data_IF_315378947640
#
_entry.id   IF_315378947640
#
_cell.length_a   1.000
_cell.length_b   1.000
_cell.length_c   1.000
_cell.angle_alpha   90.00
_cell.angle_beta   90.00
_cell.angle_gamma   90.00
#
_symmetry.space_group_name_H-M   'P 1'
#
loop_
_entity.id
_entity.type
_entity.pdbx_description
1 polymer ?
#
# COMPACT_ATOMS: atom_id res chain seq x y z
N UNK A 1 -20.44 -27.31 14.61
CA UNK A 1 -19.56 -26.35 14.26
C UNK A 1 -19.23 -25.54 12.71
N UNK A 2 -19.59 -24.57 12.57
CA UNK A 2 -19.33 -23.90 10.88
C UNK A 2 -18.16 -23.52 10.28
N UNK A 3 -17.89 -23.47 9.03
CA UNK A 3 -16.80 -22.41 9.22
C UNK A 3 -17.21 -21.15 8.28
N UNK A 4 -16.70 -20.04 8.60
CA UNK A 4 -17.17 -18.74 7.75
C UNK A 4 -15.72 -17.90 6.70
N UNK A 5 -15.34 -17.91 5.44
CA UNK A 5 -14.05 -17.23 5.24
C UNK A 5 -12.65 -18.30 5.96
N UNK A 6 -11.98 -17.48 7.02
CA UNK A 6 -10.64 -18.79 7.42
C UNK A 6 -11.14 -18.49 9.02
N UNK A 7 -12.48 -18.48 9.69
CA UNK A 7 -13.02 -18.34 10.95
C UNK A 7 -13.66 -19.89 11.29
N UNK A 8 -13.63 -20.07 12.15
CA UNK A 8 -14.54 -21.78 12.80
C UNK A 8 -15.56 -21.13 14.19
N UNK A 9 -16.32 -20.97 13.87
CA UNK A 9 -17.73 -20.47 14.20
C UNK A 9 -18.28 -22.39 15.12
N UNK A 10 -18.38 -21.85 16.60
CA UNK A 10 -19.37 -22.69 17.31
C UNK A 10 -20.49 -21.94 18.58
N UNK A 11 -21.13 -22.77 18.67
CA UNK A 11 -22.55 -22.19 19.52
C UNK A 11 -22.11 -22.46 21.27
N UNK A 12 -22.50 -21.97 22.27
CA UNK A 12 -21.82 -22.34 23.07
C UNK A 12 -22.73 -21.61 24.03
N UNK A 13 -24.28 -22.41 24.19
CA UNK A 13 -25.89 -22.41 24.34
C UNK A 13 -26.03 -20.64 23.87
N UNK A 14 -26.11 -19.54 24.62
CA UNK A 14 -26.30 -18.30 23.51
C UNK A 14 -25.13 -17.52 23.14
N UNK A 15 -24.04 -17.80 23.76
CA UNK A 15 -22.82 -17.18 23.24
C UNK A 15 -21.95 -17.89 21.76
N UNK A 16 -21.80 -17.25 20.73
CA UNK A 16 -21.12 -16.99 19.73
C UNK A 16 -19.41 -17.30 20.03
N UNK A 17 -18.75 -18.58 20.07
CA UNK A 17 -17.36 -18.34 19.61
C UNK A 17 -16.96 -18.54 18.24
N UNK A 18 -16.18 -17.51 18.39
CA UNK A 18 -15.25 -17.29 17.21
C UNK A 18 -13.57 -17.80 17.03
N UNK A 19 -12.98 -19.11 16.41
CA UNK A 19 -11.98 -19.05 16.05
C UNK A 19 -11.59 -18.48 15.26
N UNK A 20 -10.56 -17.61 15.15
CA UNK A 20 -10.02 -16.73 14.31
C UNK A 20 -8.56 -17.08 14.38
N UNK A 21 -7.73 -17.60 12.75
CA UNK A 21 -6.11 -17.41 12.70
C UNK A 21 -5.62 -16.09 13.01
N UNK A 22 -6.48 -14.62 12.54
CA UNK A 22 -5.84 -13.37 12.80
C UNK A 22 -6.53 -12.65 13.91
N UNK A 23 -5.94 -11.46 14.37
CA UNK A 23 -6.36 -10.80 15.63
C UNK A 23 -7.84 -9.42 14.60
N UNK A 24 -8.49 -9.51 15.00
CA UNK A 24 -9.67 -8.39 14.81
C UNK A 24 -9.72 -7.03 15.33
N UNK A 25 -9.12 -6.38 15.33
CA UNK A 25 -9.04 -5.04 16.07
C UNK A 25 -10.39 -4.33 16.35
N UNK A 26 -11.09 -4.57 15.68
CA UNK A 26 -12.85 -3.86 16.38
C UNK A 26 -13.24 -5.38 17.80
N UNK A 27 -12.80 -6.38 17.37
CA UNK A 27 -12.92 -7.20 18.44
C UNK A 27 -11.94 -7.35 19.43
N UNK A 28 -12.23 -6.11 20.60
CA UNK A 28 -11.60 -6.02 21.41
C UNK A 28 -12.87 -5.82 22.92
N UNK A 29 -11.98 -6.66 23.64
CA UNK A 29 -13.32 -6.57 24.95
C UNK A 29 -13.43 -4.74 25.72
N UNK A 30 -14.40 -4.29 25.73
CA UNK A 30 -14.63 -3.00 25.81
C UNK A 30 -15.31 -2.76 27.04
N UNK A 31 -15.23 -2.61 28.27
CA UNK A 31 -16.14 -1.84 29.15
C UNK A 31 -17.53 -0.40 28.69
N UNK A 32 -16.91 -0.21 27.90
CA UNK A 32 -18.01 0.85 27.35
C UNK A 32 -17.44 1.39 25.98
N UNK A 33 -19.02 2.06 25.15
CA UNK A 33 -18.67 1.88 23.68
C UNK A 33 -18.37 0.40 22.71
N UNK A 34 -18.82 -0.21 23.34
CA UNK A 34 -18.69 -1.82 22.74
C UNK A 34 -19.34 -1.60 21.60
N UNK A 35 -18.49 -2.58 20.30
CA UNK A 35 -18.47 -2.28 19.07
C UNK A 35 -19.78 -3.45 18.90
N UNK A 36 -21.11 -3.30 18.24
CA UNK A 36 -21.95 -4.28 17.66
C UNK A 36 -21.66 -4.78 16.72
N UNK A 37 -21.50 -6.66 16.96
CA UNK A 37 -20.94 -7.69 15.58
C UNK A 37 -22.40 -8.15 15.30
N UNK A 38 -22.56 -7.72 14.02
CA UNK A 38 -24.09 -8.10 13.03
C UNK A 38 -23.63 -9.45 12.69
N UNK A 39 -24.23 -10.67 13.46
CA UNK A 39 -23.98 -12.08 12.47
C UNK A 39 -25.43 -12.65 12.59
N UNK A 40 -25.77 -13.20 11.04
CA UNK A 40 -26.73 -14.08 10.87
C UNK A 40 -28.44 -12.85 11.46
N UNK A 41 -27.97 -12.09 11.19
CA UNK A 41 -29.05 -10.70 11.62
C UNK A 41 -29.42 -10.53 13.75
N UNK A 42 -27.98 -11.39 14.50
CA UNK A 42 -28.18 -11.52 15.46
C UNK A 42 -27.12 -10.33 15.88
N UNK A 43 -27.12 -9.21 16.87
CA UNK A 43 -26.34 -8.12 17.20
C UNK A 43 -25.88 -9.07 18.62
N UNK A 44 -24.43 -8.75 18.48
CA UNK A 44 -23.76 -9.73 19.67
C UNK A 44 -22.28 -8.62 20.30
N UNK A 45 -21.42 -8.66 21.13
CA UNK A 45 -20.47 -7.74 21.45
C UNK A 45 -19.42 -9.05 22.01
N UNK A 46 -18.12 -7.98 22.11
CA UNK A 46 -17.27 -9.47 22.53
C UNK A 46 -17.24 -8.99 24.01
N UNK A 47 -17.14 -10.50 24.88
CA UNK A 47 -17.23 -10.51 25.82
C UNK A 47 -15.94 -10.68 26.73
N UNK A 48 -15.28 -11.55 25.52
CA UNK A 48 -13.97 -12.57 26.04
C UNK A 48 -13.05 -12.36 24.60
N UNK A 49 -11.63 -12.06 25.05
CA UNK A 49 -10.86 -12.44 24.09
C UNK A 49 -9.53 -13.29 24.47
N UNK A 50 -8.75 -14.31 24.41
CA UNK A 50 -8.17 -15.19 24.50
C UNK A 50 -7.26 -15.14 23.09
N UNK A 51 -5.74 -15.06 23.44
CA UNK A 51 -4.65 -15.44 22.55
C UNK A 51 -4.28 -17.07 22.84
N UNK A 52 -4.46 -17.77 22.12
CA UNK A 52 -4.20 -19.33 21.56
C UNK A 52 -2.81 -19.36 21.49
N UNK A 53 -2.21 -20.49 21.69
CA UNK A 53 -0.79 -21.03 21.27
C UNK A 53 -0.96 -21.08 19.65
N UNK A 54 0.23 -21.00 18.79
CA UNK A 54 0.04 -20.49 17.87
C UNK A 54 -0.46 -19.48 17.12
N UNK A 55 -1.09 -18.03 17.55
CA UNK A 55 -0.99 -16.81 17.31
C UNK A 55 -2.36 -16.80 16.45
N UNK A 56 -3.37 -17.68 17.24
CA UNK A 56 -4.67 -17.04 16.88
C UNK A 56 -5.83 -17.10 17.60
N UNK A 57 -7.06 -16.22 17.76
CA UNK A 57 -7.65 -15.78 18.57
C UNK A 57 -9.07 -16.68 19.17
N UNK A 58 -9.60 -16.59 20.20
CA UNK A 58 -10.66 -16.95 20.50
C UNK A 58 -11.32 -15.66 20.95
N UNK A 59 -12.66 -15.35 20.68
CA UNK A 59 -13.30 -14.47 20.58
C UNK A 59 -14.80 -15.14 21.42
N UNK A 60 -15.02 -15.09 22.56
CA UNK A 60 -16.62 -15.05 23.11
C UNK A 60 -17.07 -14.04 22.63
N UNK A 61 -18.47 -14.22 21.81
CA UNK A 61 -19.39 -13.30 21.39
C UNK A 61 -20.61 -13.42 21.66
N UNK A 62 -21.35 -12.22 22.78
CA UNK A 62 -22.18 -12.36 23.81
C UNK A 62 -23.50 -11.66 22.99
N UNK A 63 -24.87 -12.24 23.18
CA UNK A 63 -25.72 -11.60 22.12
C UNK A 63 -26.17 -9.87 23.53
N UNK A 64 -26.50 -8.95 22.12
CA UNK A 64 -26.69 -7.70 22.45
C UNK A 64 -28.15 -7.96 23.03
N UNK A 65 -28.14 -7.18 24.52
CA UNK A 65 -29.47 -7.01 25.15
C UNK A 65 -30.34 -6.33 24.34
N UNK A 66 -31.69 -6.32 23.90
CA UNK A 66 -32.64 -5.09 23.32
C UNK A 66 -32.83 -4.01 25.12
N UNK A 67 -32.37 -4.50 26.26
CA UNK A 67 -32.35 -3.47 27.50
C UNK A 67 -30.86 -3.13 27.95
N UNK A 68 -29.62 -3.37 26.93
CA UNK A 68 -28.69 -2.87 27.21
C UNK A 68 -28.68 -1.60 26.51
N UNK A 69 -28.69 -0.66 27.64
CA UNK A 69 -28.83 0.91 27.22
C UNK A 69 -27.70 1.89 26.70
N UNK A 70 -26.46 1.15 26.64
CA UNK A 70 -25.34 1.28 25.93
C UNK A 70 -25.43 1.32 24.37
N UNK A 71 -24.99 2.65 23.91
CA UNK A 71 -24.69 3.30 22.74
C UNK A 71 -23.85 2.46 21.84
N UNK A 72 -24.12 1.51 21.11
CA UNK A 72 -22.68 1.08 19.97
C UNK A 72 -21.37 2.14 19.80
N UNK A 73 -20.07 1.73 19.75
CA UNK A 73 -18.84 2.62 19.72
C UNK A 73 -18.48 2.42 17.67
N UNK A 74 -19.40 1.27 17.51
CA UNK A 74 -19.54 1.23 15.86
C UNK A 74 -20.37 -0.12 15.63
N UNK A 75 -20.83 -0.42 14.55
CA UNK A 75 -21.32 -1.97 13.91
C UNK A 75 -20.64 -2.16 12.86
N UNK A 76 -20.51 -3.55 13.05
CA UNK A 76 -19.90 -4.58 12.04
C UNK A 76 -20.92 -5.72 11.58
N UNK A 77 -20.66 -5.92 10.07
CA UNK A 77 -21.36 -7.14 10.00
C UNK A 77 -20.10 -8.06 9.49
N UNK A 78 -20.91 -9.17 10.45
CA UNK A 78 -19.53 -10.21 10.52
C UNK A 78 -20.25 -11.01 9.47
N UNK A 79 -20.06 -11.21 7.96
CA UNK A 79 -20.32 -11.86 6.83
C UNK A 79 -18.95 -12.57 6.01
N UNK A 80 -19.45 -13.85 5.67
CA UNK A 80 -17.93 -14.61 4.69
C UNK A 80 -17.26 -13.21 3.78
N UNK A 81 -17.89 -12.44 3.34
CA UNK A 81 -17.26 -11.36 2.52
C UNK A 81 -16.02 -10.23 3.37
N UNK A 82 -16.46 -10.20 4.27
CA UNK A 82 -16.13 -9.30 5.56
C UNK A 82 -14.41 -9.94 6.16
N UNK A 83 -15.01 -11.48 6.46
CA UNK A 83 -13.35 -12.69 7.03
C UNK A 83 -12.76 -12.57 5.84
N UNK A 84 -13.19 -12.89 5.03
CA UNK A 84 -12.19 -13.28 3.10
C UNK A 84 -11.94 -11.44 3.11
N UNK A 85 -12.44 -10.82 2.86
CA UNK A 85 -11.77 -9.29 2.72
C UNK A 85 -10.58 -9.10 3.71
N UNK A 86 -10.70 -9.45 5.42
CA UNK A 86 -9.76 -9.31 6.28
C UNK A 86 -8.21 -9.70 6.09
N UNK A 87 -8.48 -11.04 6.13
CA UNK A 87 -7.76 -12.32 5.95
C UNK A 87 -6.76 -11.85 4.75
N UNK A 88 -7.47 -11.39 3.27
CA UNK A 88 -6.55 -10.44 2.30
C UNK A 88 -5.70 -9.52 2.69
N UNK A 89 -6.35 -8.77 3.33
CA UNK A 89 -5.94 -7.52 3.82
C UNK A 89 -4.53 -7.19 4.62
N UNK A 90 -4.88 -8.15 5.79
CA UNK A 90 -3.76 -8.83 6.83
C UNK A 90 -2.32 -9.27 5.94
N UNK A 91 -2.81 -10.65 5.25
CA UNK A 91 -1.62 -11.16 4.54
C UNK A 91 -1.39 -10.12 3.59
N UNK A 92 -1.50 -9.06 2.84
CA UNK A 92 -1.02 -8.22 2.36
C UNK A 92 -0.15 -7.11 3.57
N UNK A 93 -0.97 -6.71 4.88
CA UNK A 93 0.08 -6.33 5.98
C UNK A 93 1.28 -6.67 5.98
N UNK A 94 1.29 -8.62 6.44
CA UNK A 94 2.19 -9.09 7.05
C UNK A 94 3.23 -9.35 5.56
N UNK A 95 3.21 -9.52 4.21
CA UNK A 95 4.05 -9.72 3.53
C UNK A 95 4.80 -8.00 3.15
N UNK A 96 3.56 -6.94 3.45
CA UNK A 96 4.41 -6.01 3.74
C UNK A 96 5.09 -5.46 4.58
N UNK A 97 5.32 -5.85 5.68
CA UNK A 97 6.34 -6.31 7.15
C UNK A 97 7.56 -6.91 6.97
N UNK A 98 7.04 -7.84 6.38
CA UNK A 98 7.99 -9.09 5.92
C UNK A 98 9.40 -8.55 4.82
N UNK A 99 9.29 -7.62 4.32
CA UNK A 99 9.33 -7.61 2.91
C UNK A 99 10.15 -5.95 3.43
N UNK A 100 9.21 -5.19 4.33
CA UNK A 100 9.06 -3.67 4.40
C UNK A 100 11.00 -2.95 4.52
N UNK A 101 11.48 -3.59 4.81
CA UNK A 101 13.10 -2.54 4.90
C UNK A 101 13.54 -2.37 3.77
N UNK A 102 13.50 -4.00 2.82
CA UNK A 102 14.29 -3.41 1.61
C UNK A 102 13.49 -3.20 0.45
N UNK A 103 12.12 -3.45 0.75
CA UNK A 103 11.48 -2.66 -0.44
C UNK A 103 10.88 -1.45 -0.41
N UNK A 104 11.57 -0.75 1.10
CA UNK A 104 11.16 0.71 0.76
C UNK A 104 12.32 1.74 0.25
N UNK A 105 13.65 1.08 0.02
CA UNK A 105 14.65 1.36 -0.27
C UNK A 105 14.41 0.61 -2.26
N UNK A 106 14.00 -0.26 -2.44
CA UNK A 106 13.17 -0.72 -3.60
C UNK A 106 12.14 0.17 -4.44
N UNK A 107 11.48 0.80 -3.64
CA UNK A 107 10.54 1.58 -3.70
C UNK A 107 10.41 2.56 -5.14
N UNK A 108 11.06 3.26 -4.74
CA UNK A 108 11.36 4.49 -6.03
C UNK A 108 11.86 3.79 -7.02
N UNK A 109 12.52 2.82 -7.27
CA UNK A 109 12.95 1.62 -8.56
C UNK A 109 11.65 1.26 -9.23
N UNK A 110 10.74 0.55 -8.25
CA UNK A 110 9.29 0.21 -8.97
C UNK A 110 8.43 1.52 -9.43
N UNK A 111 8.80 2.65 -8.90
CA UNK A 111 8.00 3.65 -9.83
C UNK A 111 8.77 3.87 -11.29
N UNK A 112 9.69 3.66 -11.94
CA UNK A 112 10.18 3.74 -12.80
C UNK A 112 10.11 1.97 -13.70
N UNK A 113 9.58 1.32 -13.21
CA UNK A 113 8.80 0.43 -14.05
C UNK A 113 7.54 0.69 -14.89
N UNK A 114 7.25 0.18 -15.71
CA UNK A 114 6.13 0.44 -16.50
C UNK A 114 4.71 -0.31 -16.04
N UNK A 115 3.84 0.64 -16.49
CA UNK A 115 2.52 0.71 -15.95
C UNK A 115 2.07 -0.33 -15.79
N UNK A 116 2.02 -1.59 -16.29
CA UNK A 116 1.84 -2.57 -16.34
C UNK A 116 2.48 -3.82 -15.18
N UNK A 117 3.41 -3.54 -15.09
CA UNK A 117 4.69 -3.97 -13.72
C UNK A 117 3.93 -3.59 -12.46
N UNK A 118 3.40 -1.96 -12.50
CA UNK A 118 3.22 -1.71 -11.46
C UNK A 118 2.04 -1.78 -11.01
N UNK A 119 0.83 -1.94 -12.04
CA UNK A 119 -0.53 -2.81 -11.23
C UNK A 119 -0.10 -4.44 -10.92
N UNK A 120 0.41 -5.00 -11.57
CA UNK A 120 0.63 -6.51 -11.06
C UNK A 120 1.24 -6.49 -9.86
N UNK A 121 1.81 -5.56 -9.53
CA UNK A 121 2.88 -5.48 -8.30
C UNK A 121 1.76 -4.96 -7.05
N UNK A 122 0.86 -3.79 -7.27
CA UNK A 122 -0.42 -3.44 -6.62
C UNK A 122 -0.85 -4.40 -6.12
N UNK A 123 -1.60 -5.68 -7.11
CA UNK A 123 -2.54 -6.66 -6.90
C UNK A 123 -1.92 -7.57 -6.10
N UNK A 124 -0.77 -7.80 -6.01
CA UNK A 124 -0.27 -8.68 -4.66
C UNK A 124 0.58 -8.15 -4.26
N UNK A 125 1.04 -6.97 -4.12
CA UNK A 125 1.55 -6.69 -2.39
C UNK A 125 0.99 -5.51 -2.10
N UNK A 126 -0.47 -5.02 -2.45
CA UNK A 126 -1.11 -4.13 -1.79
C UNK A 126 -0.80 -2.81 -2.23
N UNK A 127 0.34 -2.21 -2.71
CA UNK A 127 0.72 -1.01 -2.83
C UNK A 127 0.56 -0.30 -3.73
N UNK A 128 -0.13 0.92 -3.62
CA UNK A 128 -1.10 1.69 -4.84
C UNK A 128 0.15 1.92 -5.52
N UNK A 129 0.23 2.25 -6.76
CA UNK A 129 0.76 2.42 -7.83
C UNK A 129 1.54 4.05 -7.79
N UNK A 130 0.18 5.20 -7.50
CA UNK A 130 0.43 5.99 -6.86
C UNK A 130 1.50 6.71 -6.02
N UNK A 131 1.42 5.27 -4.54
CA UNK A 131 2.75 5.68 -4.01
C UNK A 131 4.00 5.21 -4.37
N UNK A 132 4.29 4.79 -5.34
CA UNK A 132 5.33 4.10 -5.81
C UNK A 132 5.81 5.06 -6.86
N UNK A 133 4.64 5.38 -7.71
CA UNK A 133 5.35 6.74 -8.68
C UNK A 133 5.24 8.27 -8.07
N UNK A 134 4.81 8.61 -6.87
CA UNK A 134 5.08 9.74 -6.30
C UNK A 134 6.36 9.52 -5.27
N UNK A 135 6.72 8.28 -5.10
CA UNK A 135 8.51 8.16 -4.37
C UNK A 135 8.99 8.46 -5.75
N UNK A 136 9.28 7.61 -6.40
CA UNK A 136 10.30 7.54 -7.83
C UNK A 136 10.29 8.93 -8.26
N UNK A 137 9.16 9.56 -8.67
CA UNK A 137 9.13 11.53 -8.42
C UNK A 137 10.18 12.04 -7.72
N UNK A 138 10.09 11.80 -6.54
CA UNK A 138 11.21 12.54 -5.49
C UNK A 138 12.15 12.36 -5.60
N UNK A 139 13.11 10.61 -5.73
CA UNK A 139 14.22 10.82 -6.07
C UNK A 139 14.61 11.04 -7.63
N UNK A 140 13.84 10.93 -8.35
CA UNK A 140 14.04 11.77 -9.32
C UNK A 140 14.30 13.30 -9.48
N UNK A 141 13.49 14.41 -9.09
CA UNK A 141 13.59 15.40 -8.17
C UNK A 141 15.12 15.32 -7.67
N UNK A 142 15.46 14.86 -6.46
CA UNK A 142 16.27 15.09 -5.72
C UNK A 142 17.86 14.38 -6.78
N UNK A 143 17.26 13.65 -7.95
CA UNK A 143 18.80 13.20 -8.56
C UNK A 143 18.83 14.33 -9.00
N UNK A 144 18.06 15.20 -10.06
CA UNK A 144 17.83 16.47 -10.74
C UNK A 144 18.71 17.49 -9.78
N UNK A 145 18.32 18.28 -8.83
CA UNK A 145 18.77 18.95 -8.28
C UNK A 145 20.13 18.50 -7.48
N UNK A 146 20.60 17.19 -7.23
CA UNK A 146 22.03 16.91 -6.58
C UNK A 146 23.19 17.07 -7.90
N UNK A 147 22.03 16.44 -9.62
CA UNK A 147 23.37 17.19 -10.70
C UNK A 147 23.52 18.35 -10.55
N UNK A 148 22.80 19.14 -10.72
CA UNK A 148 22.21 20.84 -10.76
C UNK A 148 23.37 21.62 -9.99
N UNK A 149 23.54 20.73 -8.89
CA UNK A 149 24.19 21.39 -7.91
C UNK A 149 26.05 20.88 -8.20
N UNK A 150 26.06 19.63 -8.39
CA UNK A 150 27.44 19.27 -8.52
C UNK A 150 27.87 19.68 -9.97
N UNK A 151 26.76 20.05 -11.00
CA UNK A 151 27.59 20.68 -12.39
C UNK A 151 27.76 22.45 -11.91
N UNK A 152 27.10 22.95 -11.44
CA UNK A 152 27.31 24.09 -10.41
C UNK A 152 28.96 24.39 -9.95
N UNK A 153 29.42 23.65 -9.35
CA UNK A 153 30.27 23.24 -8.55
C UNK A 153 31.57 23.09 -9.43
N UNK A 154 31.32 21.87 -9.91
CA UNK A 154 32.36 21.71 -10.89
C UNK A 154 32.77 23.02 -11.91
N UNK A 155 31.90 23.76 -12.44
CA UNK A 155 31.65 24.36 -13.43
C UNK A 155 32.47 25.79 -12.50
N UNK A 156 32.49 26.06 -11.52
CA UNK A 156 33.00 27.31 -10.37
C UNK A 156 34.43 26.30 -10.28
N UNK A 157 34.89 25.34 -9.98
CA UNK A 157 36.00 24.82 -9.58
C UNK A 157 36.81 24.90 -10.88
N UNK A 158 36.66 24.61 -12.01
CA UNK A 158 37.15 24.05 -13.20
C UNK A 158 37.38 22.80 -13.46
N UNK A 159 38.99 22.61 -13.75
CA UNK A 159 39.48 21.42 -14.37
C UNK A 159 39.62 20.58 -13.04
N UNK A 160 39.97 21.45 -12.01
CA UNK A 160 40.47 21.21 -11.29
C UNK A 160 39.47 20.18 -10.13
N UNK A 161 38.71 20.50 -10.21
CA UNK A 161 37.56 19.88 -9.69
C UNK A 161 36.89 18.20 -10.16
N UNK A 162 36.96 18.55 -11.46
CA UNK A 162 36.53 17.14 -12.37
C UNK A 162 37.56 16.54 -12.38
N UNK A 163 38.74 17.06 -12.40
CA UNK A 163 39.67 15.35 -11.82
C UNK A 163 39.72 15.04 -10.56
N UNK A 164 39.10 15.86 -9.48
CA UNK A 164 39.37 15.29 -8.27
C UNK A 164 37.67 14.65 -8.03
N UNK A 165 36.88 14.39 -8.74
CA UNK A 165 35.91 13.57 -8.62
C UNK A 165 35.62 12.60 -9.77
N UNK A 166 36.36 12.56 -10.80
CA UNK A 166 36.43 12.05 -11.85
C UNK A 166 34.99 11.86 -12.50
N UNK A 167 34.16 13.11 -12.64
CA UNK A 167 32.78 13.57 -13.35
C UNK A 167 32.99 14.93 -14.28
N UNK A 168 33.20 14.75 -15.44
CA UNK A 168 33.16 15.96 -16.45
C UNK A 168 31.41 16.31 -16.43
N UNK A 169 31.54 17.37 -16.83
CA UNK A 169 30.57 18.25 -16.49
C UNK A 169 29.47 18.15 -17.67
N UNK A 170 30.43 17.54 -19.22
CA UNK A 170 29.54 17.02 -20.21
C UNK A 170 28.69 15.72 -19.52
N UNK A 171 29.11 14.67 -19.18
CA UNK A 171 28.20 13.78 -18.20
C UNK A 171 27.08 13.71 -17.44
N UNK A 172 27.15 15.32 -16.24
CA UNK A 172 26.15 15.96 -15.69
C UNK A 172 25.17 16.35 -16.42
N UNK A 173 25.32 17.01 -17.94
CA UNK A 173 24.32 17.29 -19.06
C UNK A 173 23.77 16.54 -19.39
N UNK A 174 24.14 15.42 -19.79
CA UNK A 174 23.46 14.16 -20.49
C UNK A 174 22.27 13.54 -19.16
N UNK A 175 23.01 13.29 -18.44
CA UNK A 175 22.04 13.27 -17.32
C UNK A 175 20.82 14.07 -16.96
N UNK A 176 20.45 15.17 -16.86
CA UNK A 176 19.74 16.45 -16.99
C UNK A 176 19.07 16.14 -17.89
N UNK A 177 19.59 16.10 -19.18
CA UNK A 177 18.89 15.67 -20.71
C UNK A 177 17.98 14.71 -21.06
N UNK A 178 18.41 13.43 -20.08
CA UNK A 178 17.58 12.65 -19.74
C UNK A 178 16.07 12.42 -18.87
N UNK A 179 16.83 13.19 -17.85
CA UNK A 179 15.84 12.97 -16.23
C UNK A 179 14.72 14.49 -16.81
N UNK A 180 15.53 15.28 -17.30
CA UNK A 180 14.18 16.77 -17.09
C UNK A 180 13.50 16.51 -17.86
N UNK A 181 13.28 16.01 -19.21
CA UNK A 181 11.78 15.69 -20.08
C UNK A 181 11.20 14.61 -19.18
N UNK A 182 11.13 13.26 -18.91
CA UNK A 182 10.75 12.46 -17.92
C UNK A 182 9.78 12.66 -16.52
N UNK A 183 10.80 13.71 -15.85
CA UNK A 183 10.50 14.78 -14.92
C UNK A 183 9.02 15.48 -15.07
N UNK A 184 9.23 16.22 -15.69
CA UNK A 184 8.07 17.20 -16.98
C UNK A 184 6.58 16.51 -16.59
N UNK A 185 6.82 15.17 -17.64
CA UNK A 185 5.74 14.07 -18.12
C UNK A 185 5.22 13.49 -17.00
N UNK A 186 6.08 13.14 -15.73
CA UNK A 186 5.56 12.19 -14.58
C UNK A 186 4.78 13.99 -13.69
N UNK A 187 5.55 15.02 -13.84
CA UNK A 187 4.68 15.71 -13.00
C UNK A 187 3.59 16.47 -13.38
N UNK A 188 3.20 16.43 -14.81
CA UNK A 188 2.35 16.88 -15.37
C UNK A 188 0.71 15.65 -15.01
N UNK A 189 1.22 14.00 -15.43
CA UNK A 189 0.39 13.06 -15.21
C UNK A 189 0.22 13.18 -13.28
N UNK A 190 0.93 13.22 -12.64
CA UNK A 190 0.73 13.73 -11.20
C UNK A 190 0.00 14.30 -10.72
N UNK A 191 0.12 15.68 -11.11
CA UNK A 191 -1.01 16.59 -11.19
C UNK A 191 -2.65 16.58 -11.72
N UNK A 192 -3.03 15.64 -12.60
CA UNK A 192 -3.83 15.44 -13.34
C UNK A 192 -4.83 14.40 -12.56
N UNK A 193 -3.87 13.27 -11.29
CA UNK A 193 -4.66 12.24 -11.30
C UNK A 193 -4.65 11.44 -12.27
N UNK A 194 -4.31 11.22 -13.55
CA UNK A 194 -4.78 10.95 -14.68
C UNK A 194 -3.91 9.05 -14.56
N UNK A 195 -4.81 8.19 -15.26
CA UNK A 195 -4.20 6.76 -15.33
C UNK A 195 -4.08 6.45 -16.43
N UNK A 196 -3.09 5.84 -17.06
CA UNK A 196 -1.76 5.34 -16.15
C UNK A 196 -0.80 6.00 -15.76
N UNK A 197 -0.56 5.80 -14.71
CA UNK A 197 0.76 6.57 -14.44
C UNK A 197 2.13 5.76 -15.14
N UNK A 198 2.64 6.51 -15.54
CA UNK A 198 3.95 6.29 -16.60
C UNK A 198 4.59 5.90 -15.76
N UNK A 199 5.90 4.78 -16.26
CA UNK A 199 7.01 4.85 -15.48
C UNK A 199 8.00 5.46 -16.59
N UNK A 200 9.25 4.97 -16.39
CA UNK A 200 10.80 5.94 -16.77
C UNK A 200 10.27 5.61 -18.14
N UNK A 201 10.47 7.10 -19.06
CA UNK A 201 10.20 6.96 -20.38
C UNK A 201 9.29 6.26 -21.14
N UNK A 202 8.20 5.63 -20.17
CA UNK A 202 6.98 4.82 -20.46
C UNK A 202 5.96 5.74 -21.80
N UNK A 203 6.14 6.96 -21.33
CA UNK A 203 5.25 7.56 -22.56
C UNK A 203 5.93 7.93 -23.82
N UNK A 204 7.36 8.24 -23.81
CA UNK A 204 7.98 8.13 -25.10
C UNK A 204 7.73 6.97 -26.06
N UNK A 205 7.62 5.88 -25.37
CA UNK A 205 7.29 4.45 -26.30
C UNK A 205 5.61 4.60 -26.41
N UNK A 206 5.08 5.22 -25.63
CA UNK A 206 3.82 5.37 -26.00
C UNK A 206 2.99 6.30 -27.29
N UNK A 207 4.13 7.32 -26.77
CA UNK A 207 3.76 8.51 -27.95
C UNK A 207 4.26 8.07 -29.48
N UNK A 208 5.92 7.34 -29.30
CA UNK A 208 6.24 6.73 -30.59
C UNK A 208 5.83 5.91 -31.26
N UNK A 209 5.24 5.11 -30.54
CA UNK A 209 4.73 3.47 -31.31
C UNK A 209 3.17 3.12 -31.06
N UNK A 210 2.33 3.46 -30.34
CA UNK A 210 0.80 3.82 -30.19
C UNK A 210 0.27 4.83 -31.19
N UNK A 211 0.79 5.94 -31.17
CA UNK A 211 -0.12 7.10 -31.88
C UNK A 211 0.17 6.60 -33.34
N UNK A 212 1.48 6.21 -33.88
CA UNK A 212 1.54 5.50 -35.17
C UNK A 212 0.62 4.51 -35.74
N UNK A 213 0.34 3.48 -34.28
CA UNK A 213 -0.16 2.14 -34.74
C UNK A 213 -2.04 2.84 -35.28
N UNK A 214 -2.22 3.75 -34.72
CA UNK A 214 -3.55 4.28 -34.64
C UNK A 214 -4.19 5.36 -36.12
N UNK A 215 -3.14 5.54 -36.63
CA UNK A 215 -3.30 6.67 -38.22
C UNK A 215 -2.91 5.60 -39.29
N UNK A 216 -2.89 3.78 -38.91
CA UNK A 216 -3.06 3.08 -39.91
C UNK A 216 -4.76 2.56 -40.17
#
# INVERSE_FOLDING_TARGET
MQTIGHDRLNWQGTDLIVQSPNAYPEFEVRAHRKFQIVFEGRAFFVANKMSLPGGSYHYTLRPWSPDDTEIPGGQIHFTPEFSLHFAKTRRLVKTQKSIGVLLVFLLPMVGFLWSEFKEKLEDRLGWTAYTATDLSFKVEVSAVVLAMALMAILNFTGPAGAALVGIHPGHLFWVLLVLIPDLLYRYDGLNREEKPLYGFYEWLYEILFKTAKKSE
#
